data_IF_261650849533
#
_entry.id   IF_261650849533
#
_cell.length_a   1.000
_cell.length_b   1.000
_cell.length_c   1.000
_cell.angle_alpha   90.00
_cell.angle_beta   90.00
_cell.angle_gamma   90.00
#
_symmetry.space_group_name_H-M   'P 1'
#
loop_
_entity.id
_entity.type
_entity.pdbx_description
1 polymer ?
#
# COMPACT_ATOMS: atom_id res chain seq x y z
N UNK A 1 21.32 -12.24 -3.63
CA UNK A 1 20.73 -11.17 -3.77
C UNK A 1 21.92 -10.20 -3.94
N UNK A 2 22.22 -9.69 -5.57
CA UNK A 2 22.97 -8.59 -5.50
C UNK A 2 22.33 -7.15 -5.49
N UNK A 3 23.04 -6.18 -4.13
CA UNK A 3 22.62 -4.37 -4.46
C UNK A 3 23.77 -4.24 -5.10
N UNK A 4 23.59 -3.13 -5.82
CA UNK A 4 24.21 -2.16 -6.41
C UNK A 4 25.60 -1.62 -5.57
N UNK A 5 27.01 -1.60 -6.38
CA UNK A 5 28.04 -1.61 -5.84
C UNK A 5 28.24 0.07 -4.66
N UNK A 6 27.48 1.01 -5.46
CA UNK A 6 27.34 2.35 -4.56
C UNK A 6 25.58 2.65 -4.27
N UNK A 7 25.33 2.88 -3.48
CA UNK A 7 24.28 3.53 -3.29
C UNK A 7 23.78 4.61 -2.61
N UNK A 8 23.81 6.15 -3.25
CA UNK A 8 23.99 7.76 -2.98
C UNK A 8 23.29 7.81 -2.01
N UNK A 9 23.46 8.50 -1.15
CA UNK A 9 22.12 9.30 -0.10
C UNK A 9 21.42 8.89 1.08
N UNK A 10 20.58 9.32 1.83
CA UNK A 10 19.82 8.56 2.81
C UNK A 10 19.10 7.35 1.50
N UNK A 11 18.67 6.50 2.74
CA UNK A 11 17.72 5.65 1.65
C UNK A 11 16.47 5.67 2.57
N UNK A 12 15.50 5.29 1.42
CA UNK A 12 13.75 5.07 2.04
C UNK A 12 13.30 4.06 1.09
N UNK A 13 12.98 3.40 2.15
CA UNK A 13 12.06 2.20 2.07
C UNK A 13 10.51 1.91 1.64
N UNK A 14 9.87 1.91 0.88
CA UNK A 14 8.57 1.56 0.34
C UNK A 14 8.01 -0.19 0.43
N UNK A 15 6.99 -0.45 1.14
CA UNK A 15 6.40 -1.38 1.33
C UNK A 15 5.06 -1.88 1.35
N UNK A 16 4.72 -2.68 0.29
CA UNK A 16 3.32 -3.02 0.36
C UNK A 16 3.38 -4.00 1.73
N UNK A 17 1.72 -4.50 2.12
CA UNK A 17 1.77 -5.16 3.33
C UNK A 17 1.38 -6.58 3.46
N UNK A 18 0.10 -6.89 2.51
CA UNK A 18 -0.04 -8.07 2.57
C UNK A 18 0.81 -8.93 1.73
N UNK A 19 1.05 -9.60 1.98
CA UNK A 19 1.89 -10.79 1.23
C UNK A 19 3.19 -10.41 0.92
N UNK A 20 3.90 -8.89 1.80
CA UNK A 20 4.85 -8.95 1.55
C UNK A 20 5.67 -8.42 2.99
N UNK A 21 5.14 -7.17 3.55
CA UNK A 21 5.46 -6.93 4.88
C UNK A 21 4.74 -8.10 5.86
N UNK A 22 3.56 -8.24 5.94
CA UNK A 22 2.56 -9.26 6.61
C UNK A 22 2.28 -10.65 6.08
N UNK A 23 2.40 -11.57 6.69
CA UNK A 23 2.06 -12.92 6.31
C UNK A 23 0.65 -13.27 5.74
N UNK A 24 0.60 -13.49 4.67
CA UNK A 24 -0.73 -13.72 3.72
C UNK A 24 -1.81 -14.30 4.39
N UNK A 25 -1.50 -15.13 5.42
CA UNK A 25 -2.55 -15.86 6.33
C UNK A 25 -3.15 -15.60 7.35
N UNK A 26 -2.46 -14.77 8.32
CA UNK A 26 -2.69 -14.27 9.52
C UNK A 26 -2.38 -12.76 9.54
N UNK A 27 -2.10 -12.16 8.57
CA UNK A 27 -1.51 -10.83 8.65
C UNK A 27 -1.13 -10.47 9.75
N UNK A 28 0.13 -11.33 10.16
CA UNK A 28 1.01 -10.97 10.96
C UNK A 28 2.59 -10.61 10.84
N UNK A 29 2.92 -9.27 11.49
CA UNK A 29 4.25 -8.53 11.02
C UNK A 29 5.06 -9.31 11.55
N UNK A 30 4.91 -10.44 12.65
CA UNK A 30 6.20 -10.99 13.87
C UNK A 30 7.13 -11.59 12.89
N UNK A 31 7.17 -11.85 12.07
CA UNK A 31 8.53 -12.42 11.19
C UNK A 31 9.26 -11.05 10.83
N UNK A 32 8.96 -10.23 10.34
CA UNK A 32 9.82 -8.49 9.27
C UNK A 32 9.94 -8.18 10.67
N UNK A 33 8.74 -7.70 11.95
CA UNK A 33 8.96 -7.09 12.72
C UNK A 33 10.45 -6.57 13.60
N UNK A 34 11.39 -7.59 13.69
CA UNK A 34 12.81 -7.60 14.40
C UNK A 34 13.83 -6.65 13.22
N UNK A 35 13.37 -7.12 12.11
CA UNK A 35 14.42 -6.23 10.98
C UNK A 35 13.90 -4.70 10.19
N UNK A 36 12.08 -4.97 10.42
CA UNK A 36 11.49 -3.85 10.23
C UNK A 36 12.37 -2.66 11.53
N UNK A 37 12.59 -2.57 12.67
CA UNK A 37 12.68 -2.27 13.53
C UNK A 37 13.97 -1.55 13.85
N UNK A 38 14.92 -2.69 13.34
CA UNK A 38 16.15 -2.52 13.26
C UNK A 38 16.78 -1.11 12.18
N UNK A 39 15.88 -1.46 10.91
CA UNK A 39 16.01 -0.44 9.93
C UNK A 39 15.79 0.88 10.04
N UNK A 40 14.75 0.91 11.17
CA UNK A 40 14.26 2.13 11.82
C UNK A 40 14.90 3.31 12.75
N UNK A 41 16.05 1.92 13.81
CA UNK A 41 16.98 2.33 14.36
C UNK A 41 18.26 3.06 13.87
N UNK A 42 18.93 2.16 12.48
CA UNK A 42 19.40 2.60 11.76
C UNK A 42 19.10 3.91 10.79
N UNK A 43 17.78 4.59 11.08
CA UNK A 43 17.79 5.99 10.05
C UNK A 43 16.98 5.78 9.39
N UNK A 44 17.13 4.49 8.64
CA UNK A 44 15.75 4.13 7.21
C UNK A 44 14.39 4.10 7.58
N UNK A 45 13.33 5.37 7.30
CA UNK A 45 12.25 5.13 7.16
C UNK A 45 11.49 3.93 6.36
N UNK A 46 11.09 3.44 6.65
CA UNK A 46 9.87 2.39 6.07
C UNK A 46 8.27 2.80 5.89
N UNK A 47 8.03 3.50 4.87
CA UNK A 47 7.01 4.00 4.50
C UNK A 47 5.98 2.69 4.02
N UNK A 48 4.74 2.52 4.99
CA UNK A 48 3.87 1.07 4.49
C UNK A 48 2.78 2.07 3.22
N UNK A 49 2.70 1.15 1.75
CA UNK A 49 1.88 1.88 0.97
C UNK A 49 1.29 0.07 0.17
N UNK A 50 0.03 0.14 1.04
CA UNK A 50 -1.18 -0.63 0.74
C UNK A 50 -2.57 -0.33 0.64
N UNK A 51 -2.96 -1.19 -0.14
CA UNK A 51 -4.82 -1.14 0.07
C UNK A 51 -4.91 -1.08 1.14
N UNK A 52 -4.81 -1.23 2.53
CA UNK A 52 -5.31 -0.86 3.90
C UNK A 52 -5.71 0.53 3.71
N UNK A 53 -6.65 0.19 4.59
CA UNK A 53 -7.26 2.00 5.28
C UNK A 53 -5.79 2.76 6.18
N UNK A 54 -6.67 3.89 6.71
CA UNK A 54 -5.80 4.25 7.43
C UNK A 54 -6.24 4.17 9.17
N UNK A 55 -6.92 3.38 9.01
CA UNK A 55 -7.63 2.98 10.25
C UNK A 55 -6.80 1.52 10.58
N UNK A 56 -6.71 0.85 9.31
CA UNK A 56 -5.77 -0.26 9.95
C UNK A 56 -4.57 -0.08 9.62
N UNK A 57 -3.68 1.14 8.69
CA UNK A 57 -2.40 0.74 9.27
C UNK A 57 -1.90 1.36 10.25
N UNK A 58 -3.30 2.75 10.97
CA UNK A 58 -2.81 3.17 12.32
C UNK A 58 -2.70 2.04 13.26
N UNK A 59 -3.60 0.98 13.43
CA UNK A 59 -3.47 -0.44 14.10
C UNK A 59 -2.41 -0.97 14.21
N UNK A 60 -1.96 -1.43 12.67
CA UNK A 60 -0.61 -1.95 13.21
C UNK A 60 0.71 -1.06 13.32
N UNK A 61 0.42 0.19 12.92
CA UNK A 61 1.49 0.88 13.33
C UNK A 61 1.80 1.12 15.03
N UNK A 62 0.56 1.34 15.62
CA UNK A 62 0.45 1.12 16.91
C UNK A 62 1.20 -0.11 17.44
N UNK A 63 0.81 -1.52 16.79
CA UNK A 63 0.89 -2.80 17.06
C UNK A 63 2.52 -3.19 17.51
N UNK A 64 3.60 -2.21 16.75
CA UNK A 64 4.81 -1.92 15.89
C UNK A 64 5.51 -1.33 17.18
N UNK A 65 5.05 -0.79 17.92
CA UNK A 65 5.41 0.66 18.25
C UNK A 65 6.24 2.33 17.09
N UNK A 66 5.81 2.24 16.22
CA UNK A 66 6.17 2.84 15.08
C UNK A 66 5.06 4.38 14.86
N UNK A 67 5.65 5.24 15.37
CA UNK A 67 4.85 6.28 15.36
C UNK A 67 5.28 7.74 14.29
N UNK A 68 6.56 7.49 13.39
CA UNK A 68 7.00 9.17 12.83
C UNK A 68 7.06 8.46 11.76
N UNK A 69 6.46 7.70 10.93
CA UNK A 69 6.56 6.95 9.43
C UNK A 69 4.95 7.71 8.15
N UNK A 70 5.19 7.84 7.28
CA UNK A 70 3.95 8.00 6.80
C UNK A 70 3.67 6.94 6.40
N UNK A 71 2.20 7.05 5.56
CA UNK A 71 1.38 6.14 5.08
C UNK A 71 1.04 6.51 3.61
N UNK A 72 0.51 5.31 2.54
CA UNK A 72 0.06 5.38 1.41
C UNK A 72 -1.07 4.56 1.83
N UNK A 73 -2.46 5.29 1.49
CA UNK A 73 -3.45 4.22 2.22
C UNK A 73 -4.22 4.04 0.47
N UNK A 74 -5.12 3.04 1.03
CA UNK A 74 -6.15 2.98 -0.37
C UNK A 74 -5.50 3.06 -1.54
N UNK A 75 -4.46 1.62 -1.66
CA UNK A 75 -4.20 1.91 -2.65
C UNK A 75 -3.23 3.50 -4.05
N UNK A 76 -2.80 4.37 -2.53
CA UNK A 76 -2.42 5.57 -3.00
C UNK A 76 -3.28 6.83 -3.03
N UNK A 77 -4.33 6.60 -2.99
CA UNK A 77 -5.72 7.16 -2.84
C UNK A 77 -4.93 8.68 -2.25
N UNK A 78 -4.84 8.38 -0.83
CA UNK A 78 -4.29 9.17 0.22
C UNK A 78 -2.95 9.07 0.56
N UNK A 79 -1.95 9.89 1.06
CA UNK A 79 -1.20 10.09 2.04
C UNK A 79 -1.16 10.65 3.04
N UNK A 80 -0.55 10.08 4.05
CA UNK A 80 -0.92 10.82 5.35
C UNK A 80 0.67 10.69 6.12
N UNK A 81 1.06 11.86 6.67
CA UNK A 81 2.36 12.20 6.86
C UNK A 81 1.79 12.80 8.48
N UNK A 82 2.81 12.25 9.18
CA UNK A 82 2.81 12.75 10.79
C UNK A 82 3.95 13.93 10.66
N UNK A 83 3.13 14.83 11.65
CA UNK A 83 4.00 16.34 12.04
C UNK A 83 5.62 16.01 12.37
N UNK A 84 5.51 14.82 13.14
CA UNK A 84 7.10 14.69 13.56
C UNK A 84 7.82 14.43 12.32
N UNK A 85 7.74 13.90 11.27
CA UNK A 85 8.36 13.52 10.11
C UNK A 85 9.36 14.50 9.58
N UNK A 86 9.17 15.73 10.00
CA UNK A 86 9.61 17.09 9.43
C UNK A 86 9.45 17.35 7.62
N UNK A 87 8.82 16.27 7.56
CA UNK A 87 8.34 16.98 6.08
C UNK A 87 7.46 18.35 5.67
N UNK A 88 7.71 18.76 4.98
CA UNK A 88 7.08 20.43 4.13
C UNK A 88 5.61 19.36 3.85
N UNK A 89 4.45 19.42 4.94
CA UNK A 89 3.18 18.87 4.71
C UNK A 89 2.58 20.08 5.82
N UNK A 90 3.06 21.35 6.21
CA UNK A 90 2.14 21.86 7.06
C UNK A 90 0.68 22.69 6.70
N UNK A 91 0.90 23.05 5.41
CA UNK A 91 -0.11 23.33 4.52
C UNK A 91 -1.70 22.36 4.30
N UNK A 92 -1.32 20.87 4.66
CA UNK A 92 -2.12 19.97 4.32
C UNK A 92 -3.28 20.23 5.26
N UNK A 93 -4.15 19.30 5.51
CA UNK A 93 -5.45 19.41 6.12
C UNK A 93 -4.81 18.12 6.88
N UNK A 94 -5.89 18.47 8.49
CA UNK A 94 -5.36 17.30 9.32
C UNK A 94 -5.56 16.39 9.22
N UNK A 95 -5.10 15.30 9.13
CA UNK A 95 -6.07 13.43 8.75
C UNK A 95 -7.01 13.17 9.96
N UNK A 96 -8.31 13.03 9.47
CA UNK A 96 -9.29 12.29 10.12
C UNK A 96 -9.12 11.63 11.14
N UNK A 97 -9.35 11.69 12.56
CA UNK A 97 -9.18 10.47 13.30
C UNK A 97 -7.34 10.22 13.46
N UNK A 98 -6.38 11.23 13.13
CA UNK A 98 -5.30 10.70 13.63
C UNK A 98 -4.78 12.38 13.77
N UNK A 99 -4.17 12.63 15.16
CA UNK A 99 -3.93 13.67 15.88
C UNK A 99 -2.82 13.56 15.21
N UNK A 100 -2.03 14.86 14.72
CA UNK A 100 -0.55 14.89 14.80
C UNK A 100 -0.26 14.26 13.22
N UNK A 101 -1.11 14.50 12.14
CA UNK A 101 -0.77 14.06 10.79
C UNK A 101 -1.61 14.91 10.24
N UNK A 102 -0.89 14.71 8.97
CA UNK A 102 -1.58 15.79 7.61
C UNK A 102 -1.86 14.97 6.64
N UNK A 103 -3.06 15.22 5.91
CA UNK A 103 -3.39 13.82 4.97
C UNK A 103 -3.09 14.88 3.40
N UNK A 104 -2.94 14.38 2.48
CA UNK A 104 -3.11 14.44 1.04
C UNK A 104 -3.73 13.78 0.18
N UNK A 105 -5.05 13.93 -0.22
CA UNK A 105 -6.00 12.72 -0.57
C UNK A 105 -5.40 13.41 -2.74
N UNK A 106 -5.04 11.79 -3.20
CA UNK A 106 -4.46 11.93 -4.21
C UNK A 106 -5.55 11.55 -5.43
N UNK A 107 -6.68 10.85 -5.31
CA UNK A 107 -7.87 10.43 -5.71
C UNK A 107 -8.89 11.20 -5.38
N UNK A 108 -10.42 10.30 -4.85
CA UNK A 108 -11.49 11.05 -4.92
C UNK A 108 -11.75 10.39 -3.50
N UNK A 109 -12.68 11.38 -3.07
CA UNK A 109 -13.38 11.23 -1.51
C UNK A 109 -13.77 10.08 -1.71
N UNK A 110 -14.22 9.24 -0.69
CA UNK A 110 -14.92 8.10 -1.00
C UNK A 110 -16.69 8.15 -0.85
N UNK A 111 -17.02 9.20 -0.47
CA UNK A 111 -18.18 9.56 -0.85
C UNK A 111 -18.69 9.50 -2.51
N UNK A 112 -17.67 10.35 -3.08
CA UNK A 112 -18.32 10.52 -4.36
C UNK A 112 -17.54 9.15 -5.10
N UNK A 113 -16.96 8.09 -4.66
CA UNK A 113 -16.26 6.83 -5.26
C UNK A 113 -17.63 5.81 -4.98
N UNK A 114 -18.48 5.91 -3.82
CA UNK A 114 -19.84 5.63 -3.78
C UNK A 114 -20.81 6.14 -4.42
N UNK A 115 -21.02 7.15 -4.75
CA UNK A 115 -22.06 7.67 -5.10
C UNK A 115 -22.11 7.71 -6.83
N UNK A 116 -20.81 7.34 -7.81
CA UNK A 116 -20.65 6.76 -8.67
C UNK A 116 -20.28 5.36 -8.91
N UNK A 117 -20.16 4.35 -7.74
CA UNK A 117 -20.89 3.05 -7.85
C UNK A 117 -22.15 2.66 -8.28
N UNK A 118 -22.73 3.95 -7.29
CA UNK A 118 -24.50 3.36 -7.38
C UNK A 118 -25.13 3.78 -8.48
N UNK A 119 -24.28 4.89 -9.59
CA UNK A 119 -25.11 5.11 -11.17
C UNK A 119 -24.46 3.94 -11.70
N UNK A 120 -23.04 3.32 -11.41
CA UNK A 120 -22.91 2.39 -12.26
C UNK A 120 -23.42 1.12 -12.64
N UNK A 121 -24.05 0.46 -11.15
CA UNK A 121 -24.98 -0.42 -10.55
C UNK A 121 -26.75 0.13 -11.21
N UNK A 122 -26.76 1.14 -11.01
CA UNK A 122 -28.54 1.39 -12.17
C UNK A 122 -28.17 1.78 -13.63
N UNK A 123 -27.27 1.87 -13.98
CA UNK A 123 -27.16 1.79 -15.55
C UNK A 123 -27.15 0.08 -16.35
N UNK A 124 -25.97 -0.61 -15.61
CA UNK A 124 -25.45 -1.84 -15.80
C UNK A 124 -27.32 -2.77 -15.30
N UNK A 125 -27.51 -2.51 -14.01
CA UNK A 125 -28.53 -3.46 -13.64
C UNK A 125 -27.40 -4.83 -12.98
N UNK A 126 -26.04 -4.46 -12.25
CA UNK A 126 -25.41 -5.50 -11.59
C UNK A 126 -24.94 -5.06 -10.56
N UNK A 127 -25.31 -5.90 -9.18
CA UNK A 127 -25.43 -5.67 -8.22
C UNK A 127 -23.91 -5.30 -7.66
N UNK A 128 -23.44 -4.18 -7.34
CA UNK A 128 -22.44 -3.89 -6.83
C UNK A 128 -22.03 -3.97 -5.34
N UNK A 129 -22.64 -4.84 -4.84
CA UNK A 129 -22.43 -5.60 -3.00
C UNK A 129 -20.84 -5.11 -2.19
N UNK A 130 -20.67 -3.84 -1.71
CA UNK A 130 -19.30 -3.67 -1.67
C UNK A 130 -19.05 -3.65 -0.11
N UNK A 131 -17.74 -3.03 0.59
CA UNK A 131 -17.98 -3.14 1.84
C UNK A 131 -18.70 -2.52 3.05
N UNK A 132 -19.24 -1.41 2.27
CA UNK A 132 -20.07 -0.41 2.81
C UNK A 132 -21.72 -1.36 3.46
N UNK A 133 -21.95 -2.46 2.54
CA UNK A 133 -23.15 -2.94 2.05
C UNK A 133 -23.13 -4.02 3.15
N UNK A 134 -21.68 -4.91 3.80
CA UNK A 134 -22.12 -5.95 4.70
C UNK A 134 -21.39 -5.43 5.82
N UNK A 135 -21.90 -6.28 7.22
CA UNK A 135 -21.12 -6.04 8.39
C UNK A 135 -19.82 -6.87 9.08
N UNK A 136 -19.64 -6.69 10.09
CA UNK A 136 -17.80 -6.69 10.31
C UNK A 136 -17.93 -8.57 10.42
N UNK A 137 -19.54 -9.09 10.99
CA UNK A 137 -19.07 -10.39 11.04
C UNK A 137 -18.84 -11.17 9.47
N UNK A 138 -19.71 -10.61 8.63
CA UNK A 138 -19.64 -10.94 7.58
C UNK A 138 -18.68 -10.97 6.50
N UNK A 139 -18.15 -9.61 6.63
CA UNK A 139 -16.58 -9.18 6.24
C UNK A 139 -15.61 -10.08 6.80
N UNK A 140 -15.91 -10.31 8.14
CA UNK A 140 -14.44 -11.58 8.68
C UNK A 140 -14.87 -12.87 8.05
N UNK A 141 -16.16 -13.22 7.79
CA UNK A 141 -16.07 -14.81 7.20
C UNK A 141 -15.72 -15.03 5.76
N UNK A 142 -15.57 -13.74 5.18
CA UNK A 142 -15.11 -13.55 3.83
C UNK A 142 -13.51 -13.40 3.93
N UNK A 143 -13.02 -12.70 4.72
CA UNK A 143 -11.36 -12.32 4.67
C UNK A 143 -10.18 -13.38 5.53
N UNK A 144 -11.32 -13.84 6.63
CA UNK A 144 -10.32 -14.47 7.79
C UNK A 144 -9.84 -13.69 8.49
N UNK A 145 -10.58 -12.22 8.74
CA UNK A 145 -9.87 -11.11 9.39
C UNK A 145 -10.86 -11.35 10.67
N UNK A 146 -10.70 -10.83 12.41
CA UNK A 146 -11.14 -10.70 13.07
C UNK A 146 -11.89 -9.49 12.66
N UNK A 147 -13.57 -9.46 13.69
CA UNK A 147 -14.40 -8.90 13.43
C UNK A 147 -13.90 -7.09 13.89
N UNK A 148 -13.18 -6.82 14.76
CA UNK A 148 -12.40 -5.88 14.66
C UNK A 148 -11.79 -5.40 13.83
N UNK A 149 -10.65 -6.04 13.11
CA UNK A 149 -10.11 -5.71 11.83
C UNK A 149 -10.88 -5.77 10.88
N UNK A 150 -12.05 -6.57 10.55
CA UNK A 150 -12.93 -5.93 9.63
C UNK A 150 -13.86 -4.87 9.40
N UNK A 151 -14.16 -4.47 10.78
CA UNK A 151 -14.57 -3.15 11.21
C UNK A 151 -13.53 -1.99 10.45
N UNK A 152 -12.44 -2.43 10.80
CA UNK A 152 -11.64 -1.16 10.30
C UNK A 152 -11.13 -0.94 8.91
N UNK A 153 -11.04 -2.28 8.11
CA UNK A 153 -10.83 -2.64 7.11
C UNK A 153 -12.13 -1.71 6.00
N UNK A 154 -13.72 -2.08 6.51
CA UNK A 154 -14.66 -1.16 6.17
C UNK A 154 -14.50 0.44 6.08
N UNK A 155 -13.66 1.08 7.29
CA UNK A 155 -13.65 1.85 7.17
C UNK A 155 -12.81 3.25 5.75
N UNK A 156 -12.87 2.71 4.89
CA UNK A 156 -12.86 3.13 3.87
C UNK A 156 -13.16 5.11 3.55
N UNK A 157 -11.89 5.65 3.00
CA UNK A 157 -12.10 7.28 2.83
C UNK A 157 -12.21 7.58 1.87
N UNK A 158 -11.42 6.80 0.67
CA UNK A 158 -10.73 7.16 -0.55
C UNK A 158 -11.32 6.03 -1.71
N UNK A 159 -11.61 4.82 -1.29
CA UNK A 159 -12.03 4.00 -2.07
C UNK A 159 -13.39 3.34 -1.61
N UNK A 160 -13.81 2.09 -2.64
CA UNK A 160 -14.33 1.18 -1.90
C UNK A 160 -13.68 -0.46 -2.52
N UNK A 161 -14.72 -1.20 -2.05
CA UNK A 161 -14.49 -2.39 -2.48
C UNK A 161 -15.45 -3.69 -2.43
N UNK A 162 -15.35 -3.96 -3.80
CA UNK A 162 -16.45 -4.39 -4.28
C UNK A 162 -16.58 -6.12 -3.80
N UNK A 163 -17.67 -6.79 -2.92
CA UNK A 163 -17.34 -7.97 -2.72
C UNK A 163 -18.00 -9.17 -3.17
N UNK A 164 -18.31 -8.67 -4.71
CA UNK A 164 -19.34 -9.42 -5.37
C UNK A 164 -17.87 -9.70 -6.51
N UNK A 165 -18.86 -11.40 -7.01
CA UNK A 165 -17.92 -12.05 -7.74
C UNK A 165 -18.65 -12.07 -9.39
N UNK A 166 -18.32 -11.38 -10.35
CA UNK A 166 -18.49 -11.89 -11.87
C UNK A 166 -17.69 -12.46 -12.43
N UNK A 167 -18.31 -13.02 -13.82
CA UNK A 167 -17.62 -13.46 -14.61
C UNK A 167 -16.37 -12.50 -15.30
N UNK A 168 -15.45 -12.51 -16.51
CA UNK A 168 -14.45 -11.92 -16.79
C UNK A 168 -15.22 -10.78 -17.86
N UNK A 169 -15.77 -11.25 -18.89
CA UNK A 169 -16.83 -10.61 -19.64
C UNK A 169 -17.51 -9.58 -18.82
N UNK A 170 -17.74 -10.07 -17.62
CA UNK A 170 -18.93 -8.80 -16.67
C UNK A 170 -17.96 -7.87 -16.18
N UNK A 171 -16.61 -8.07 -15.39
CA UNK A 171 -15.98 -7.03 -15.03
C UNK A 171 -15.33 -6.35 -16.35
N UNK A 172 -15.39 -6.95 -17.81
CA UNK A 172 -14.67 -6.04 -18.89
C UNK A 172 -15.84 -5.22 -19.26
N UNK A 173 -17.18 -5.18 -19.10
CA UNK A 173 -18.28 -4.46 -19.36
C UNK A 173 -18.56 -3.33 -18.04
N UNK A 174 -18.23 -3.85 -16.92
CA UNK A 174 -18.17 -3.06 -15.78
C UNK A 174 -16.97 -1.73 -15.68
N UNK A 175 -15.82 -2.34 -16.46
CA UNK A 175 -14.45 -1.11 -16.64
C UNK A 175 -15.26 -0.28 -17.27
N UNK A 176 -15.33 -0.26 -18.22
CA UNK A 176 -15.80 0.84 -19.37
C UNK A 176 -16.85 1.57 -18.59
N UNK A 177 -18.10 0.76 -18.08
CA UNK A 177 -18.60 2.00 -17.35
C UNK A 177 -18.50 2.54 -15.93
N UNK A 178 -16.54 1.98 -15.44
CA UNK A 178 -16.08 2.67 -14.50
C UNK A 178 -15.43 3.99 -14.64
N UNK A 179 -14.79 3.47 -15.94
CA UNK A 179 -14.20 4.92 -16.80
C UNK A 179 -14.99 5.56 -17.59
N UNK A 180 -16.04 5.28 -17.52
CA UNK A 180 -16.85 6.76 -17.76
C UNK A 180 -17.46 7.50 -16.57
N UNK A 181 -17.32 6.88 -15.56
CA UNK A 181 -17.61 7.55 -14.50
C UNK A 181 -16.50 8.44 -13.36
N UNK A 182 -14.86 8.24 -14.18
CA UNK A 182 -13.94 8.49 -13.80
C UNK A 182 -13.72 7.65 -12.53
N UNK A 183 -13.93 6.45 -12.64
CA UNK A 183 -13.27 5.40 -11.45
C UNK A 183 -12.50 4.85 -12.54
N UNK A 184 -11.87 3.68 -11.44
CA UNK A 184 -10.47 2.50 -11.78
C UNK A 184 -10.72 1.32 -10.48
N UNK A 185 -11.22 0.48 -11.28
CA UNK A 185 -10.84 -1.07 -10.57
C UNK A 185 -9.98 -1.44 -10.99
N UNK A 186 -9.36 -2.14 -9.62
CA UNK A 186 -8.23 -2.95 -9.85
C UNK A 186 -8.63 -3.96 -9.08
N UNK A 187 -7.95 -5.59 -9.58
CA UNK A 187 -8.31 -6.70 -8.94
C UNK A 187 -7.05 -6.69 -7.81
N UNK A 188 -7.49 -6.63 -6.63
CA UNK A 188 -6.60 -6.68 -5.33
C UNK A 188 -6.78 -8.32 -4.44
N UNK A 189 -5.96 -9.07 -4.59
CA UNK A 189 -5.88 -10.26 -3.58
C UNK A 189 -6.93 -11.34 -3.74
N UNK A 190 -8.45 -10.36 -3.21
CA UNK A 190 -9.58 -11.15 -3.18
C UNK A 190 -10.36 -10.78 -3.76
N UNK A 191 -10.34 -9.53 -3.67
CA UNK A 191 -11.46 -8.30 -4.05
C UNK A 191 -11.29 -7.56 -5.28
N UNK A 192 -12.33 -6.48 -5.88
CA UNK A 192 -11.75 -5.43 -6.64
C UNK A 192 -12.19 -4.21 -5.31
N UNK A 193 -11.30 -3.39 -5.49
CA UNK A 193 -10.77 -2.13 -5.26
C UNK A 193 -11.13 -1.30 -6.08
N UNK A 194 -12.16 -0.12 -5.99
CA UNK A 194 -12.39 1.02 -6.96
C UNK A 194 -11.94 2.53 -6.33
N UNK A 195 -11.34 3.01 -7.29
CA UNK A 195 -11.14 4.36 -6.83
C UNK A 195 -11.18 5.37 -7.67
N UNK A 196 -11.10 6.71 -7.53
CA UNK A 196 -11.01 7.44 -8.22
C UNK A 196 -9.89 7.45 -9.33
N UNK A 197 -10.48 7.97 -11.01
CA UNK A 197 -9.02 7.59 -12.05
C UNK A 197 -8.12 7.75 -11.69
N UNK A 198 -6.83 7.14 -12.07
CA UNK A 198 -5.48 8.33 -12.00
C UNK A 198 -4.59 7.97 -10.75
N UNK A 199 -5.26 7.33 -9.82
CA UNK A 199 -4.67 7.17 -8.55
C UNK A 199 -4.21 5.99 -8.37
N UNK A 200 -3.09 5.88 -8.17
CA UNK A 200 -2.05 4.57 -8.25
C UNK A 200 -0.97 4.77 -6.52
N UNK A 201 -0.52 3.29 -6.24
CA UNK A 201 0.70 3.59 -5.39
C UNK A 201 2.17 4.20 -6.07
N UNK A 202 2.15 4.45 -7.08
CA UNK A 202 3.70 5.25 -7.30
C UNK A 202 3.66 6.45 -7.64
N UNK A 203 1.87 7.20 -7.71
CA UNK A 203 2.24 8.66 -7.93
C UNK A 203 2.50 8.79 -6.35
N UNK A 204 1.88 8.29 -5.53
CA UNK A 204 1.79 8.69 -3.89
C UNK A 204 3.36 8.06 -3.52
N UNK A 205 3.90 7.32 -3.94
CA UNK A 205 5.53 7.22 -3.72
C UNK A 205 6.55 8.33 -4.06
N UNK A 206 6.29 8.57 -5.40
CA UNK A 206 6.61 9.67 -5.79
C UNK A 206 6.82 11.20 -5.30
N UNK A 207 5.15 11.16 -5.01
CA UNK A 207 5.06 12.65 -3.75
C UNK A 207 5.87 13.02 -2.46
N UNK A 208 5.99 12.06 -1.65
CA UNK A 208 6.67 10.77 -0.36
C UNK A 208 8.28 10.79 -0.75
N UNK A 209 8.79 10.66 -1.84
CA UNK A 209 10.26 10.61 -2.30
C UNK A 209 10.69 12.15 -2.38
N UNK A 210 9.69 13.00 -2.99
CA UNK A 210 10.25 14.40 -3.57
C UNK A 210 9.89 15.53 -2.04
N UNK A 211 9.27 14.71 -1.28
CA UNK A 211 9.14 15.22 0.35
C UNK A 211 10.52 15.20 1.13
N UNK A 212 11.05 13.60 1.20
CA UNK A 212 11.88 13.57 1.62
C UNK A 212 13.60 14.12 0.55
N UNK A 213 13.20 14.07 -0.44
CA UNK A 213 14.51 15.15 -1.19
C UNK A 213 14.35 16.41 -0.73
N UNK A 214 13.12 16.59 -0.84
CA UNK A 214 13.55 18.70 -0.03
C UNK A 214 13.95 18.63 1.45
N UNK A 215 13.57 17.65 2.19
CA UNK A 215 14.04 17.67 3.42
C UNK A 215 14.95 17.44 4.03
N UNK A 216 15.95 16.33 3.28
CA UNK A 216 17.48 15.95 3.33
C UNK A 216 18.42 17.12 2.32
N UNK A 217 18.28 17.48 1.57
CA UNK A 217 18.56 18.42 0.68
C UNK A 217 19.44 18.30 -0.28
N UNK A 218 19.60 16.80 -0.72
CA UNK A 218 20.52 15.77 -1.47
C UNK A 218 19.27 14.87 -1.91
N UNK A 219 19.87 13.78 -2.85
CA UNK A 219 19.54 13.11 -3.47
C UNK A 219 19.12 11.41 -2.75
N UNK A 220 18.16 11.40 -2.79
CA UNK A 220 18.17 9.80 -1.87
C UNK A 220 18.16 8.39 -2.66
N UNK A 221 18.34 7.41 -2.19
CA UNK A 221 18.01 5.87 -2.84
C UNK A 221 16.25 5.63 -2.38
N UNK A 222 16.25 4.98 -3.15
CA UNK A 222 14.17 4.71 -2.91
C UNK A 222 14.20 2.79 -3.91
N UNK A 223 13.90 2.47 -2.27
CA UNK A 223 13.38 0.72 -2.06
C UNK A 223 12.18 0.30 -2.38
N UNK A 224 11.71 -0.11 -3.12
CA UNK A 224 10.05 -0.70 -3.19
C UNK A 224 10.00 -2.40 -2.88
N UNK A 225 8.91 -2.80 -2.14
CA UNK A 225 9.19 -4.10 -1.70
C UNK A 225 7.11 -4.21 -2.41
N UNK A 226 6.99 -5.40 -2.96
CA UNK A 226 5.71 -5.75 -3.22
C UNK A 226 5.79 -7.30 -3.37
N UNK A 227 4.63 -8.26 -3.66
CA UNK A 227 4.35 -9.69 -4.20
C UNK A 227 3.46 -9.44 -5.08
N UNK A 228 2.32 -8.81 -5.50
CA UNK A 228 1.53 -8.82 -6.38
C UNK A 228 1.25 -7.75 -7.78
N UNK A 229 0.16 -7.73 -8.44
CA UNK A 229 0.71 -7.19 -9.87
C UNK A 229 -0.23 -5.38 -9.77
N UNK A 230 -0.67 -5.15 -8.23
CA UNK A 230 -1.19 -4.09 -7.72
C UNK A 230 0.21 -3.12 -7.64
N UNK A 231 1.18 -4.14 -7.09
CA UNK A 231 2.24 -2.86 -7.21
C UNK A 231 3.77 -2.70 -7.83
N UNK A 232 2.91 -3.14 -9.08
CA UNK A 232 3.52 -2.58 -10.00
C UNK A 232 3.62 -0.77 -10.11
N UNK A 233 2.69 -0.43 -10.13
CA UNK A 233 3.25 1.07 -9.63
C UNK A 233 4.26 1.49 -8.55
N UNK A 234 4.26 1.04 -7.49
CA UNK A 234 4.81 1.23 -6.58
C UNK A 234 6.43 0.58 -7.11
N UNK A 235 6.61 -0.44 -7.54
CA UNK A 235 7.80 -0.95 -8.09
C UNK A 235 8.20 0.07 -9.16
N UNK A 236 7.65 0.58 -9.97
CA UNK A 236 7.95 1.43 -11.16
C UNK A 236 8.50 2.88 -10.46
N UNK A 237 8.10 3.14 -9.63
CA UNK A 237 8.42 5.01 -8.92
C UNK A 237 9.67 4.74 -8.27
N UNK A 238 10.70 3.54 -7.47
CA UNK A 238 11.28 3.58 -7.51
C UNK A 238 13.05 2.69 -7.53
N UNK A 239 14.47 3.76 -7.04
CA UNK A 239 15.42 2.96 -8.33
C UNK A 239 15.44 1.53 -7.95
N UNK A 240 15.07 0.77 -6.67
CA UNK A 240 15.64 -0.56 -6.44
C UNK A 240 14.54 -0.95 -6.23
N UNK A 241 13.26 -1.97 -7.26
CA UNK A 241 12.39 -2.86 -6.81
C UNK A 241 12.09 -4.24 -6.88
N UNK A 242 11.77 -4.47 -5.49
CA UNK A 242 12.02 -5.89 -5.44
C UNK A 242 10.73 -6.67 -5.12
N UNK A 243 10.18 -7.90 -5.75
CA UNK A 243 9.11 -8.42 -5.99
C UNK A 243 9.39 -10.25 -5.11
N UNK A 244 9.07 -9.99 -4.10
CA UNK A 244 9.17 -10.83 -3.36
C UNK A 244 8.11 -12.34 -3.40
N UNK A 245 8.06 -13.69 -3.36
CA UNK A 245 7.33 -14.69 -3.62
C UNK A 245 6.36 -14.77 -3.03
N UNK A 246 5.16 -15.28 -3.26
CA UNK A 246 3.79 -15.30 -3.11
C UNK A 246 3.79 -16.85 -2.81
N UNK A 247 2.86 -17.15 -1.86
CA UNK A 247 2.48 -18.35 -1.05
C UNK A 247 2.97 -19.65 -1.18
N UNK A 248 2.57 -19.56 -2.67
CA UNK A 248 2.95 -21.01 -3.54
C UNK A 248 4.15 -20.99 -4.15
N UNK A 249 5.17 -19.84 -3.80
CA UNK A 249 6.35 -19.72 -4.17
C UNK A 249 6.49 -19.12 -5.62
N UNK A 250 5.77 -18.77 -6.40
CA UNK A 250 5.35 -17.92 -7.39
C UNK A 250 5.79 -16.68 -7.53
N UNK A 251 5.79 -16.10 -8.33
CA UNK A 251 5.63 -14.20 -8.10
C UNK A 251 4.74 -13.70 -9.64
N UNK A 252 4.26 -12.80 -9.03
CA UNK A 252 3.96 -12.27 -10.17
C UNK A 252 4.41 -11.83 -11.26
N UNK A 253 3.19 -12.10 -12.50
CA UNK A 253 3.77 -11.68 -13.90
C UNK A 253 4.12 -10.16 -14.13
N UNK A 254 5.24 -9.20 -13.73
CA UNK A 254 5.65 -8.07 -13.61
C UNK A 254 6.95 -8.48 -14.89
N UNK A 255 6.86 -7.88 -15.82
CA UNK A 255 7.97 -7.24 -16.76
C UNK A 255 8.29 -5.88 -16.36
N UNK A 256 9.28 -5.99 -15.95
CA UNK A 256 9.59 -4.36 -15.35
C UNK A 256 11.53 -4.25 -15.25
N UNK A 257 12.10 -3.57 -15.95
CA UNK A 257 13.64 -3.31 -16.00
C UNK A 257 13.95 -3.56 -14.14
N UNK A 258 15.08 -4.09 -14.34
CA UNK A 258 15.84 -3.82 -13.04
C UNK A 258 14.74 -4.40 -12.09
N UNK A 259 13.88 -5.49 -11.87
CA UNK A 259 12.81 -5.82 -11.02
C UNK A 259 14.15 -6.96 -10.47
N UNK A 260 14.37 -6.83 -9.38
CA UNK A 260 14.76 -8.25 -8.43
C UNK A 260 13.93 -9.47 -7.68
N UNK A 261 13.77 -10.38 -8.36
CA UNK A 261 12.98 -11.28 -7.88
C UNK A 261 13.47 -12.43 -6.76
N UNK A 262 12.70 -11.91 -5.24
CA UNK A 262 13.68 -12.65 -4.40
C UNK A 262 12.54 -13.50 -3.70
N UNK A 263 13.11 -14.91 -3.58
CA UNK A 263 12.86 -16.34 -3.64
C UNK A 263 11.84 -16.28 -2.21
N UNK A 264 12.38 -15.88 -1.39
CA UNK A 264 11.61 -15.99 -0.39
C UNK A 264 10.03 -15.23 0.31
N UNK A 265 9.41 -16.31 0.43
CA UNK A 265 7.64 -16.04 0.52
C UNK A 265 7.28 -14.41 1.65
N UNK A 266 6.76 -14.10 1.51
CA UNK A 266 5.89 -12.45 2.08
C UNK A 266 7.44 -12.19 2.93
N UNK A 267 6.49 -12.17 4.37
CA UNK A 267 7.55 -11.52 5.08
C UNK A 267 8.81 -12.36 5.19
N UNK A 268 9.39 -13.27 4.92
CA UNK A 268 10.49 -13.97 4.71
C UNK A 268 11.69 -13.16 3.75
N UNK A 269 10.67 -13.16 2.46
CA UNK A 269 11.90 -12.38 1.41
C UNK A 269 12.09 -10.98 2.03
N UNK A 270 10.60 -9.96 2.77
CA UNK A 270 10.65 -8.87 3.03
C UNK A 270 12.11 -8.38 4.22
N UNK A 271 12.37 -9.74 4.65
CA UNK A 271 13.58 -9.60 6.07
C UNK A 271 14.96 -10.26 5.01
N UNK A 272 14.78 -10.86 3.89
CA UNK A 272 15.91 -11.25 3.07
C UNK A 272 16.12 -9.76 2.71
N UNK A 273 15.26 -8.85 2.24
CA UNK A 273 16.14 -7.71 1.88
C UNK A 273 16.31 -6.53 2.56
N UNK A 274 15.41 -6.66 3.62
CA UNK A 274 16.01 -5.88 4.90
C UNK A 274 17.58 -5.86 5.12
N UNK A 275 17.60 -7.44 5.76
CA UNK A 275 19.14 -7.86 6.09
C UNK A 275 20.42 -7.64 4.83
N UNK A 276 20.00 -7.68 3.81
CA UNK A 276 21.06 -7.21 2.77
C UNK A 276 21.44 -5.93 2.75
N UNK A 277 20.14 -5.12 2.56
CA UNK A 277 20.41 -3.75 3.13
C UNK A 277 20.73 -3.09 4.07
N UNK A 278 20.68 -3.88 5.74
CA UNK A 278 21.53 -3.37 6.81
C UNK A 278 22.91 -4.01 6.93
N UNK A 279 23.14 -4.99 6.08
CA UNK A 279 24.73 -5.61 5.44
C UNK A 279 25.28 -4.47 5.04
N UNK A 280 24.50 -4.17 3.81
CA UNK A 280 25.27 -2.76 2.82
C UNK A 280 25.56 -1.31 3.65
N UNK A 281 24.95 -1.32 4.70
CA UNK A 281 25.24 -0.34 5.50
C UNK A 281 25.81 0.04 6.49
N UNK A 282 26.14 -1.30 7.05
CA UNK A 282 27.33 -1.63 7.99
C UNK A 282 29.07 -1.70 7.42
N UNK A 283 28.42 -1.73 5.66
CA UNK A 283 30.14 -2.49 4.94
C UNK A 283 30.34 -0.64 4.15
N UNK A 284 29.11 0.29 4.67
CA UNK A 284 29.74 1.85 4.31
C UNK A 284 30.04 2.91 4.92
N UNK A 285 29.63 2.05 6.22
CA UNK A 285 30.46 2.77 7.82
C UNK A 285 31.36 2.48 7.92
#
# INVERSE_FOLDING_TARGET
MQLPSSLPGPWLIFTDLDGTLLDWNTYSPAIARPSLLRLRELGVPVVFCSSKTATEQRALRQSLGIKSIPSIVENGAAVIVPDAAGLATLDWPPAPGEPGRRVKVLGMPGEDVQHRLDQVQQRTGHKLRAYRHITDAELSALTGLDEVSAGRARMREYSETVVEQFPDGVWDELQVEFDAEGLECRHGGRFHTVTGAGTDKGGAVRLISDLYRAAYGRPITTFGLGDSANDTPLLAAVDHPFLVAREDGSWADIAMPNLTRVPGRGPTGWVEVADALMQRLRDAS
#
